data_IF_764882293309
#
_entry.id   IF_764882293309
#
_cell.length_a   1.000
_cell.length_b   1.000
_cell.length_c   1.000
_cell.angle_alpha   90.00
_cell.angle_beta   90.00
_cell.angle_gamma   90.00
#
_symmetry.space_group_name_H-M   'P 1'
#
loop_
_entity.id
_entity.type
_entity.pdbx_description
1 polymer ?
#
# COMPACT_ATOMS: atom_id res chain seq x y z
N UNK A 1 14.26 24.22 -15.85
CA UNK A 1 12.68 23.73 -16.07
C UNK A 1 12.21 24.70 -14.61
N UNK A 2 12.23 25.43 -13.24
CA UNK A 2 11.90 25.76 -12.61
C UNK A 2 11.75 27.53 -12.39
N UNK A 3 12.51 27.84 -13.20
CA UNK A 3 12.42 29.51 -13.64
C UNK A 3 11.23 29.26 -14.65
N UNK A 4 10.55 28.88 -15.75
CA UNK A 4 9.86 28.52 -16.71
C UNK A 4 8.42 28.32 -15.85
N UNK A 5 8.24 27.17 -14.86
CA UNK A 5 7.23 26.87 -14.52
C UNK A 5 7.04 28.34 -13.96
N UNK A 6 7.36 28.92 -13.27
CA UNK A 6 7.16 30.23 -12.81
C UNK A 6 6.60 31.21 -13.26
N UNK A 7 7.24 31.61 -14.44
CA UNK A 7 6.52 32.37 -15.79
C UNK A 7 5.41 31.82 -16.10
N UNK A 8 5.21 30.52 -16.06
CA UNK A 8 3.97 30.22 -16.48
C UNK A 8 2.65 30.14 -15.67
N UNK A 9 3.13 30.21 -14.41
CA UNK A 9 2.38 30.58 -12.94
C UNK A 9 1.29 32.02 -13.27
N UNK A 10 1.73 32.99 -14.46
CA UNK A 10 1.39 34.27 -14.44
C UNK A 10 0.14 34.17 -15.57
N UNK A 11 0.30 32.95 -16.08
CA UNK A 11 -0.45 32.57 -17.55
C UNK A 11 -1.86 31.36 -17.07
N UNK A 12 -3.05 31.61 -15.98
CA UNK A 12 -3.18 30.56 -15.79
C UNK A 12 -3.64 29.45 -16.42
N UNK A 13 -4.48 29.74 -17.61
CA UNK A 13 -4.49 28.60 -19.20
C UNK A 13 -3.23 27.84 -19.28
N UNK A 14 -2.51 28.25 -19.47
CA UNK A 14 -1.45 27.59 -20.22
C UNK A 14 -0.74 26.53 -19.00
N UNK A 15 -0.89 27.56 -18.08
CA UNK A 15 -0.15 26.68 -16.28
C UNK A 15 -0.63 25.26 -16.37
N UNK A 16 -2.31 25.41 -16.38
CA UNK A 16 -3.37 24.81 -16.31
C UNK A 16 -2.79 22.98 -16.74
N UNK A 17 -2.92 23.66 -18.46
CA UNK A 17 -2.77 22.36 -19.51
C UNK A 17 -0.94 21.57 -19.10
N UNK A 18 -0.17 22.49 -18.66
CA UNK A 18 1.31 21.74 -18.49
C UNK A 18 1.07 21.16 -16.92
N UNK A 19 0.29 21.16 -15.96
CA UNK A 19 -0.36 20.76 -14.84
C UNK A 19 -0.82 19.17 -15.05
N UNK A 20 -1.93 19.19 -15.83
CA UNK A 20 -2.65 18.25 -16.86
C UNK A 20 -1.59 17.13 -17.52
N UNK A 21 -1.13 17.55 -18.24
CA UNK A 21 0.18 16.94 -18.98
C UNK A 21 1.20 16.35 -17.81
N UNK A 22 1.76 17.26 -17.17
CA UNK A 22 2.63 16.57 -16.19
C UNK A 22 1.97 15.53 -15.23
N UNK A 23 0.92 15.91 -14.26
CA UNK A 23 0.00 14.91 -14.03
C UNK A 23 -0.11 13.72 -14.75
N UNK A 24 -0.74 13.65 -16.05
CA UNK A 24 -0.54 12.22 -16.90
C UNK A 24 0.16 11.77 -17.12
N UNK A 25 1.32 12.41 -17.65
CA UNK A 25 2.83 11.87 -17.60
C UNK A 25 3.24 11.36 -16.18
N UNK A 26 3.13 11.84 -15.48
CA UNK A 26 4.01 11.13 -14.22
C UNK A 26 2.86 10.10 -13.51
N UNK A 27 1.40 9.57 -13.50
CA UNK A 27 0.58 8.63 -13.43
C UNK A 27 1.07 7.88 -14.71
N UNK A 28 1.16 8.10 -15.18
CA UNK A 28 1.75 6.75 -16.47
C UNK A 28 2.88 6.16 -16.04
N UNK A 29 4.57 7.05 -16.03
CA UNK A 29 5.57 6.33 -15.42
C UNK A 29 5.38 5.60 -14.35
N UNK A 30 4.54 6.79 -13.49
CA UNK A 30 5.00 5.21 -11.72
C UNK A 30 3.84 4.12 -11.79
N UNK A 31 2.72 4.43 -12.88
CA UNK A 31 1.73 2.86 -12.81
C UNK A 31 2.57 1.92 -13.71
N UNK A 32 3.87 2.33 -14.80
CA UNK A 32 4.37 1.13 -15.72
C UNK A 32 5.85 1.05 -15.29
N UNK A 33 6.38 1.80 -14.03
CA UNK A 33 7.07 1.40 -13.00
C UNK A 33 6.77 0.75 -11.99
N UNK A 34 6.52 0.43 -11.90
CA UNK A 34 5.19 0.01 -10.64
C UNK A 34 5.33 -1.75 -11.31
N UNK A 35 4.31 -1.70 -12.39
CA UNK A 35 4.21 -3.11 -13.09
C UNK A 35 5.47 -3.78 -13.56
N UNK A 36 6.80 -3.04 -13.97
CA UNK A 36 8.03 -3.58 -14.27
C UNK A 36 8.46 -4.21 -12.93
N UNK A 37 8.35 -3.15 -12.02
CA UNK A 37 9.03 -3.72 -10.37
C UNK A 37 8.28 -5.29 -10.32
N UNK A 38 7.34 -5.39 -9.80
CA UNK A 38 6.61 -6.71 -10.03
C UNK A 38 6.97 -7.58 -11.31
N UNK A 39 6.75 -7.18 -12.47
CA UNK A 39 7.09 -8.85 -13.23
C UNK A 39 8.51 -8.51 -13.68
N UNK A 40 9.04 -7.59 -13.83
CA UNK A 40 10.76 -7.61 -14.87
C UNK A 40 11.73 -7.42 -13.57
N UNK A 41 11.55 -6.65 -12.70
CA UNK A 41 12.14 -5.85 -11.89
C UNK A 41 12.97 -4.63 -11.89
N UNK A 42 13.81 -3.57 -10.98
CA UNK A 42 14.33 -2.85 -11.40
C UNK A 42 15.75 -3.22 -11.84
N UNK A 43 16.66 -2.30 -12.58
CA UNK A 43 18.46 -2.35 -12.91
C UNK A 43 18.80 -3.59 -12.36
N UNK A 44 18.82 -3.70 -10.67
CA UNK A 44 19.43 -5.03 -10.46
C UNK A 44 18.36 -5.51 -9.75
N UNK A 45 17.48 -5.39 -9.26
CA UNK A 45 16.61 -5.90 -8.62
C UNK A 45 15.90 -6.93 -9.03
N UNK A 46 15.37 -8.22 -8.57
CA UNK A 46 14.92 -9.29 -9.07
C UNK A 46 13.28 -9.09 -9.00
N UNK A 47 12.54 -9.49 -10.25
CA UNK A 47 10.86 -9.14 -10.04
C UNK A 47 10.39 -9.80 -8.29
N UNK A 48 9.77 -8.58 -8.09
CA UNK A 48 8.95 -8.81 -7.11
C UNK A 48 8.06 -10.36 -6.82
N UNK A 49 7.21 -10.64 -8.19
CA UNK A 49 6.18 -11.51 -8.23
C UNK A 49 7.23 -13.15 -8.16
N UNK A 50 8.76 -12.75 -7.79
CA UNK A 50 9.39 -13.85 -7.72
C UNK A 50 9.70 -14.57 -5.96
N UNK A 51 9.03 -13.35 -5.24
CA UNK A 51 8.90 -14.05 -3.84
C UNK A 51 7.36 -13.83 -3.63
N UNK A 52 6.61 -14.70 -4.42
CA UNK A 52 5.11 -14.98 -4.28
C UNK A 52 5.15 -16.25 -2.98
N UNK A 53 5.82 -17.43 -3.35
CA UNK A 53 5.90 -18.48 -2.07
C UNK A 53 5.57 -17.74 -0.97
N UNK A 54 6.70 -16.70 -0.58
CA UNK A 54 6.32 -16.26 0.83
C UNK A 54 5.66 -14.83 0.73
N UNK A 55 4.42 -15.60 1.38
CA UNK A 55 3.22 -14.16 1.39
C UNK A 55 3.47 -12.63 1.92
N UNK A 56 4.43 -12.84 3.37
CA UNK A 56 4.72 -11.98 3.71
C UNK A 56 6.16 -10.92 3.19
N UNK A 57 7.16 -11.48 2.39
CA UNK A 57 7.94 -10.92 2.12
C UNK A 57 7.48 -10.46 0.85
N UNK A 58 6.20 -11.05 -0.03
CA UNK A 58 5.99 -10.23 -1.01
C UNK A 58 5.08 -9.16 -0.97
N UNK A 59 4.46 -9.48 0.03
CA UNK A 59 3.65 -8.13 0.25
C UNK A 59 4.29 -7.33 0.56
N UNK A 60 5.23 -7.59 1.60
CA UNK A 60 6.11 -6.20 2.05
C UNK A 60 7.38 -5.66 1.09
N UNK A 61 7.80 -6.26 0.12
CA UNK A 61 7.98 -5.68 -1.17
C UNK A 61 7.62 -4.91 -1.91
N UNK A 62 6.54 -5.30 -2.33
CA UNK A 62 5.22 -4.41 -2.68
C UNK A 62 5.02 -3.13 -2.15
N UNK A 63 5.29 -3.35 -0.81
CA UNK A 63 4.22 -1.89 -0.01
C UNK A 63 5.66 -1.20 -0.14
N UNK A 64 7.36 -1.60 0.13
CA UNK A 64 8.45 -1.02 0.44
C UNK A 64 8.65 -0.25 -0.80
N UNK A 65 8.34 -0.80 -2.44
CA UNK A 65 8.44 -0.37 -3.37
C UNK A 65 7.33 0.81 -3.51
N UNK A 66 5.95 1.06 -3.14
CA UNK A 66 5.31 1.90 -3.36
C UNK A 66 5.55 3.09 -2.35
N UNK A 67 6.32 2.87 -0.88
CA UNK A 67 6.41 3.76 0.31
C UNK A 67 7.76 4.87 -0.69
N UNK A 68 8.84 4.16 -1.30
CA UNK A 68 10.11 4.63 -1.54
C UNK A 68 9.78 5.32 -3.10
N UNK A 69 8.68 4.93 -3.85
CA UNK A 69 7.93 5.57 -5.16
C UNK A 69 7.49 6.71 -4.52
N UNK A 70 6.52 6.84 -3.63
CA UNK A 70 5.65 7.66 -3.05
C UNK A 70 6.83 9.15 -2.53
N UNK A 71 7.23 8.52 -1.63
CA UNK A 71 8.72 9.43 -1.03
C UNK A 71 9.21 10.36 -2.43
N UNK A 72 10.26 9.56 -3.26
CA UNK A 72 10.92 10.00 -4.67
C UNK A 72 9.82 10.76 -5.40
N UNK A 73 8.44 10.93 -5.35
CA UNK A 73 7.77 11.11 -6.36
C UNK A 73 6.95 12.69 -5.93
N UNK A 74 7.31 12.60 -4.00
CA UNK A 74 7.25 13.74 -3.67
C UNK A 74 8.22 15.04 -3.77
N UNK A 75 9.15 14.18 -3.16
CA UNK A 75 10.81 14.98 -3.09
C UNK A 75 10.62 15.52 -4.96
N UNK A 76 10.53 14.73 -5.84
CA UNK A 76 10.47 15.27 -7.52
C UNK A 76 9.84 16.41 -7.82
N UNK A 77 8.26 16.76 -6.78
CA UNK A 77 7.40 17.91 -7.27
C UNK A 77 7.81 18.76 -6.39
N UNK A 78 8.67 18.45 -5.01
CA UNK A 78 8.49 19.53 -4.53
C UNK A 78 9.63 20.44 -5.04
N UNK A 79 10.42 19.39 -5.31
CA UNK A 79 12.28 20.38 -6.48
C UNK A 79 11.46 20.94 -7.96
N UNK A 80 10.68 20.65 -8.06
CA UNK A 80 10.17 21.46 -9.54
C UNK A 80 9.47 22.67 -8.93
N UNK A 81 8.59 22.25 -8.10
CA UNK A 81 7.77 23.66 -7.41
C UNK A 81 8.76 24.72 -6.71
N UNK A 82 9.96 24.13 -5.84
CA UNK A 82 11.20 24.98 -5.09
C UNK A 82 10.96 25.93 -4.54
N UNK A 83 9.17 26.26 -4.10
CA UNK A 83 8.02 27.04 -3.13
C UNK A 83 7.40 26.91 -2.59
N UNK A 84 6.55 25.89 -1.61
CA UNK A 84 5.68 25.09 -1.45
C UNK A 84 4.40 26.37 -1.35
N UNK A 85 4.94 26.94 -0.59
CA UNK A 85 4.41 28.37 -0.08
C UNK A 85 3.81 29.65 -1.18
N UNK A 86 4.26 29.22 -2.38
CA UNK A 86 3.87 30.59 -3.57
C UNK A 86 2.34 30.05 -4.17
N UNK A 87 1.67 30.86 -4.34
CA UNK A 87 0.50 31.03 -5.12
C UNK A 87 0.27 31.73 -6.13
N UNK A 88 -0.96 30.74 -6.99
CA UNK A 88 -1.16 31.27 -8.69
C UNK A 88 -2.64 30.92 -8.29
N UNK A 89 -3.03 32.00 -9.07
CA UNK A 89 -4.62 32.15 -9.60
C UNK A 89 -4.90 30.98 -10.84
N UNK A 90 -5.57 30.15 -10.82
CA UNK A 90 -6.31 29.19 -11.45
C UNK A 90 -7.04 29.73 -12.69
N UNK A 91 -7.87 28.81 -13.91
CA UNK A 91 -8.46 29.57 -14.86
C UNK A 91 -9.76 30.08 -14.15
N UNK A 92 -10.31 29.83 -12.89
CA UNK A 92 -11.53 30.81 -12.55
C UNK A 92 -11.41 32.12 -11.10
N UNK A 93 -9.80 32.49 -11.29
CA UNK A 93 -9.88 32.87 -10.51
C UNK A 93 -9.44 32.99 -8.70
N UNK A 94 -9.80 31.47 -8.56
CA UNK A 94 -9.47 31.55 -7.75
C UNK A 94 -7.71 31.28 -7.16
N UNK A 95 -7.28 31.83 -5.94
CA UNK A 95 -5.90 31.86 -5.75
C UNK A 95 -5.58 29.90 -5.02
N UNK A 96 -4.84 29.52 -5.53
CA UNK A 96 -4.33 27.80 -5.43
C UNK A 96 -3.05 28.01 -4.52
N UNK A 97 -2.68 27.57 -3.40
CA UNK A 97 -1.60 27.16 -2.95
C UNK A 97 -1.08 26.44 -3.92
N UNK A 98 0.38 26.40 -3.95
CA UNK A 98 1.01 25.41 -4.82
C UNK A 98 1.42 24.10 -3.88
N UNK A 99 1.60 24.22 -2.52
CA UNK A 99 1.56 22.44 -1.77
C UNK A 99 0.49 21.87 -1.67
N UNK A 100 -0.54 22.81 -2.37
CA UNK A 100 -2.02 21.62 -2.45
C UNK A 100 -1.76 20.98 -3.93
N UNK A 101 -1.44 22.15 -4.95
CA UNK A 101 -1.17 21.69 -6.29
C UNK A 101 -0.17 20.25 -6.36
N UNK A 102 1.01 20.34 -5.89
CA UNK A 102 1.61 18.98 -5.55
C UNK A 102 1.35 17.84 -4.78
N UNK A 103 0.62 17.99 -3.46
CA UNK A 103 -0.28 17.24 -2.85
C UNK A 103 -1.69 16.42 -4.00
N UNK A 104 -2.08 17.11 -4.86
CA UNK A 104 -3.05 16.56 -5.61
C UNK A 104 -2.34 15.76 -6.98
N UNK A 105 -1.20 16.20 -7.40
CA UNK A 105 -0.33 15.64 -8.34
C UNK A 105 0.80 14.50 -7.73
N UNK A 106 0.75 14.37 -6.25
CA UNK A 106 0.95 13.14 -6.18
C UNK A 106 0.16 12.57 -5.95
N UNK A 107 -1.20 12.70 -5.38
CA UNK A 107 -2.29 11.94 -5.01
C UNK A 107 -2.33 10.94 -7.20
N UNK A 108 -2.59 11.76 -7.78
CA UNK A 108 -2.77 11.17 -9.10
C UNK A 108 -2.13 10.14 -9.78
N UNK A 109 -0.27 10.55 -9.61
CA UNK A 109 0.21 10.16 -9.71
C UNK A 109 0.71 8.71 -9.27
N UNK A 110 0.65 8.74 -7.60
CA UNK A 110 0.00 7.11 -6.98
C UNK A 110 -1.18 6.45 -7.17
N UNK A 111 -2.08 6.51 -7.58
CA UNK A 111 -3.75 6.66 -7.91
C UNK A 111 -3.57 5.16 -9.37
N UNK A 112 -2.48 5.83 -9.64
CA UNK A 112 -2.00 4.35 -11.30
C UNK A 112 -1.41 3.54 -10.59
N UNK A 113 -1.21 3.01 -9.06
CA UNK A 113 -0.81 2.01 -9.02
C UNK A 113 -1.35 1.19 -7.64
N UNK A 114 -3.00 2.05 -7.84
CA UNK A 114 -3.63 1.47 -6.57
C UNK A 114 -4.42 -0.18 -7.21
N UNK A 115 -4.55 -0.11 -8.56
CA UNK A 115 -5.21 -1.07 -8.90
C UNK A 115 -4.39 -2.52 -8.72
N UNK A 116 -3.72 -2.48 -9.79
CA UNK A 116 -2.38 -3.34 -9.77
C UNK A 116 -2.02 -4.19 -8.12
N UNK A 117 -1.81 -2.70 -7.14
CA UNK A 117 -1.76 -3.52 -6.39
C UNK A 117 -2.27 -4.07 -4.99
N UNK A 118 -3.68 -3.56 -5.09
CA UNK A 118 -5.31 -4.43 -4.89
C UNK A 118 -4.90 -5.38 -5.57
N UNK A 119 -5.18 -5.88 -6.62
CA UNK A 119 -5.11 -6.74 -7.19
C UNK A 119 -4.01 -8.24 -6.63
N UNK A 120 -2.94 -7.56 -6.13
CA UNK A 120 -2.26 -9.29 -6.36
C UNK A 120 -2.32 -9.02 -4.44
N UNK A 121 -2.28 -8.06 -3.95
CA UNK A 121 -2.72 -8.26 -2.52
C UNK A 121 -4.15 -8.85 -2.26
N UNK A 122 -4.88 -8.85 -2.75
CA UNK A 122 -6.11 -9.63 -2.45
C UNK A 122 -5.35 -11.28 -3.30
N UNK A 123 -4.78 -11.12 -4.18
CA UNK A 123 -4.83 -12.33 -4.48
C UNK A 123 -3.55 -13.35 -3.13
N UNK A 124 -2.95 -12.54 -2.74
CA UNK A 124 -1.73 -13.24 -1.47
C UNK A 124 -3.41 -13.48 -0.44
N UNK A 125 -4.26 -12.76 -0.16
CA UNK A 125 -5.40 -13.38 0.65
C UNK A 125 -6.38 -14.30 0.32
N UNK A 126 -6.57 -14.16 -1.18
CA UNK A 126 -7.45 -15.43 -1.35
C UNK A 126 -6.65 -16.63 -1.16
N UNK A 127 -5.63 -17.12 -1.18
CA UNK A 127 -4.80 -18.57 -0.96
C UNK A 127 -5.02 -18.80 0.46
N UNK A 128 -5.42 -18.22 0.92
CA UNK A 128 -5.63 -18.37 2.53
C UNK A 128 -4.19 -18.60 3.35
N UNK A 129 -3.24 -18.14 3.05
CA UNK A 129 -2.66 -17.88 4.15
C UNK A 129 -3.02 -18.38 5.73
N UNK A 130 -2.00 -19.30 6.50
CA UNK A 130 -2.65 -19.46 7.69
C UNK A 130 -2.91 -18.24 8.65
N UNK A 131 -3.61 -18.40 9.77
CA UNK A 131 -3.64 -17.30 10.39
C UNK A 131 -2.59 -16.14 11.28
N UNK A 132 -1.66 -16.80 11.58
CA UNK A 132 -0.55 -16.14 11.89
C UNK A 132 0.04 -15.63 10.93
N UNK A 133 -0.33 -15.83 9.55
CA UNK A 133 0.64 -14.98 8.05
C UNK A 133 -0.41 -13.84 8.25
N UNK A 134 -2.01 -14.06 7.77
CA UNK A 134 -2.83 -12.88 7.76
C UNK A 134 -2.61 -11.67 9.02
N UNK A 135 -2.41 -12.13 9.92
CA UNK A 135 -2.61 -11.25 10.43
C UNK A 135 -0.68 -10.20 10.68
N UNK A 136 -0.02 -11.04 10.68
CA UNK A 136 1.34 -10.24 10.07
C UNK A 136 0.70 -9.55 8.87
N UNK A 137 0.06 -9.64 7.68
CA UNK A 137 0.23 -9.17 6.69
C UNK A 137 -0.55 -7.86 7.24
N UNK A 138 -1.61 -8.05 7.69
CA UNK A 138 -2.70 -7.18 8.10
C UNK A 138 -1.89 -5.90 9.25
N UNK A 139 -1.10 -6.12 9.62
CA UNK A 139 -0.40 -5.52 10.55
C UNK A 139 0.73 -4.68 10.01
N UNK A 140 1.21 -5.47 9.28
CA UNK A 140 2.63 -4.70 7.94
C UNK A 140 1.62 -3.73 7.26
N UNK A 141 0.85 -4.25 6.20
CA UNK A 141 -0.09 -3.21 5.48
C UNK A 141 -0.85 -1.99 6.60
N UNK A 142 -1.38 -2.54 7.87
CA UNK A 142 -1.54 -0.74 8.58
C UNK A 142 -0.09 -0.11 9.02
N UNK A 143 0.64 -0.73 9.18
CA UNK A 143 1.81 -0.14 9.67
C UNK A 143 2.60 0.98 8.56
N UNK A 144 2.57 0.43 6.99
CA UNK A 144 2.77 0.89 5.95
C UNK A 144 1.56 2.42 5.79
N UNK A 145 -0.01 2.05 5.90
CA UNK A 145 -0.83 3.16 5.74
C UNK A 145 -0.64 4.02 6.37
N UNK A 146 -0.51 3.88 7.97
CA UNK A 146 0.20 5.07 8.99
C UNK A 146 1.28 5.75 8.24
N UNK A 147 2.00 5.06 7.95
CA UNK A 147 3.60 5.85 7.01
C UNK A 147 3.63 6.79 5.74
N UNK A 148 2.75 6.02 5.36
CA UNK A 148 2.03 6.98 3.75
C UNK A 148 1.54 7.81 4.13
N UNK A 149 0.31 7.82 4.93
CA UNK A 149 -0.07 8.89 5.20
C UNK A 149 0.12 10.12 5.31
N UNK A 150 1.66 10.16 6.07
CA UNK A 150 2.55 10.87 6.70
C UNK A 150 3.22 11.61 5.15
N UNK A 151 3.08 11.66 4.21
CA UNK A 151 3.36 11.75 2.86
C UNK A 151 2.71 12.10 2.16
N UNK A 152 0.83 11.59 2.25
CA UNK A 152 0.55 12.20 1.21
C UNK A 152 -1.01 13.00 1.98
N UNK A 153 -1.99 13.49 1.27
CA UNK A 153 -3.29 14.15 1.82
C UNK A 153 -3.85 13.17 2.50
N UNK A 154 -4.77 13.56 3.49
CA UNK A 154 -5.63 12.33 3.66
C UNK A 154 -6.71 11.98 2.89
N UNK A 155 -7.23 11.05 2.61
CA UNK A 155 -8.03 10.33 1.49
C UNK A 155 -7.60 10.00 0.64
N UNK A 156 -6.45 10.30 0.23
CA UNK A 156 -6.10 9.57 -1.23
C UNK A 156 -6.41 8.44 -1.31
N UNK A 157 -6.32 7.75 -2.55
CA UNK A 157 -6.98 7.05 -3.42
C UNK A 157 -5.89 5.72 -3.09
N UNK A 158 -4.67 6.19 -2.97
CA UNK A 158 -3.53 5.19 -2.46
C UNK A 158 -4.14 4.51 -0.94
N UNK A 159 -4.57 5.51 -0.04
CA UNK A 159 -4.71 5.42 1.94
C UNK A 159 -5.63 4.52 1.93
N UNK A 160 -7.20 4.73 1.19
CA UNK A 160 -8.26 4.18 0.66
C UNK A 160 -7.94 2.69 0.56
N UNK A 161 -7.54 2.37 -0.35
CA UNK A 161 -6.94 1.29 -0.83
C UNK A 161 -6.17 0.40 0.16
N UNK A 162 -5.27 1.07 1.08
CA UNK A 162 -4.47 0.03 2.41
C UNK A 162 -5.53 0.25 3.02
N UNK A 163 -6.22 1.01 3.75
CA UNK A 163 -7.78 0.65 5.08
C UNK A 163 -7.94 -1.28 4.18
N UNK A 164 -8.96 -0.39 2.93
CA UNK A 164 -9.41 -2.02 1.98
C UNK A 164 -8.86 -3.31 2.22
N UNK A 165 -8.01 -3.10 2.43
CA UNK A 165 -6.72 -4.12 2.35
C UNK A 165 -6.16 -4.96 3.42
N UNK A 166 -6.29 -3.58 4.52
CA UNK A 166 -6.00 -3.95 6.05
C UNK A 166 -7.19 -4.94 6.39
N UNK A 167 -8.31 -4.39 6.45
CA UNK A 167 -9.93 -4.69 6.44
C UNK A 167 -10.16 -6.13 6.11
N UNK A 168 -9.70 -6.47 4.58
CA UNK A 168 -9.81 -7.62 4.18
C UNK A 168 -8.80 -8.70 5.04
N UNK A 169 -7.27 -8.22 5.05
CA UNK A 169 -6.66 -9.10 6.00
C UNK A 169 -6.90 -9.62 7.08
N UNK A 170 -7.46 -8.73 7.78
CA UNK A 170 -8.31 -8.72 8.89
C UNK A 170 -9.49 -10.02 9.07
N UNK A 171 -10.24 -9.87 7.88
CA UNK A 171 -11.85 -10.66 7.94
C UNK A 171 -10.77 -12.15 7.50
N UNK A 172 -10.16 -12.51 6.62
CA UNK A 172 -9.11 -13.77 6.41
C UNK A 172 -8.76 -14.47 7.93
N UNK A 173 -7.74 -13.11 8.29
CA UNK A 173 -7.57 -13.80 10.07
C UNK A 173 -8.33 -14.51 11.07
N UNK A 174 -9.72 -13.45 11.14
CA UNK A 174 -10.67 -13.92 11.96
C UNK A 174 -11.53 -14.89 10.84
N UNK A 175 -11.66 -15.15 9.89
CA UNK A 175 -12.59 -16.52 9.01
C UNK A 175 -11.64 -17.72 9.42
N UNK A 176 -10.34 -17.31 9.60
CA UNK A 176 -9.69 -18.62 9.67
C UNK A 176 -9.30 -18.88 10.96
N UNK A 177 -9.42 -18.11 11.98
CA UNK A 177 -9.38 -18.80 13.43
C UNK A 177 -10.80 -19.17 13.93
N UNK A 178 -11.98 -18.37 12.90
CA UNK A 178 -12.97 -19.07 13.26
C UNK A 178 -13.10 -20.41 13.06
N UNK A 179 -12.83 -20.70 11.64
CA UNK A 179 -12.82 -22.33 10.97
C UNK A 179 -12.36 -23.32 11.86
N UNK A 180 -11.02 -22.65 12.18
CA UNK A 180 -9.93 -23.65 13.46
C UNK A 180 -10.45 -24.11 14.83
N UNK A 181 -11.00 -22.81 15.44
CA UNK A 181 -12.12 -22.76 16.61
C UNK A 181 -13.53 -24.00 16.57
N UNK A 182 -14.11 -23.86 15.43
CA UNK A 182 -15.32 -24.94 14.86
C UNK A 182 -14.55 -25.86 14.37
N UNK A 183 -13.37 -26.33 14.29
CA UNK A 183 -12.88 -27.39 13.86
C UNK A 183 -12.37 -28.15 15.32
N UNK A 184 -12.12 -27.85 16.31
CA UNK A 184 -11.88 -27.72 18.03
C UNK A 184 -13.27 -28.48 18.36
N UNK A 185 -14.32 -27.66 18.33
CA UNK A 185 -15.56 -27.63 18.63
C UNK A 185 -16.04 -29.13 18.59
N UNK A 186 -16.27 -29.45 16.98
CA UNK A 186 -15.93 -30.64 16.47
C UNK A 186 -15.70 -31.89 17.27
N UNK A 187 -14.24 -31.82 17.36
CA UNK A 187 -13.14 -32.82 18.09
C UNK A 187 -13.57 -33.42 19.01
N UNK A 188 -14.50 -34.92 18.52
CA UNK A 188 -14.72 -35.68 19.27
C UNK A 188 -13.99 -36.82 19.65
N UNK A 189 -12.51 -36.71 19.61
CA UNK A 189 -11.07 -37.50 20.00
C UNK A 189 -11.47 -38.44 21.28
N UNK A 190 -11.60 -39.63 21.47
CA UNK A 190 -11.48 -39.86 22.91
C UNK A 190 -10.40 -39.74 23.75
N UNK A 191 -10.04 -39.14 24.56
CA UNK A 191 -8.91 -38.72 25.02
C UNK A 191 -7.85 -39.87 25.68
N UNK A 192 -6.81 -39.92 24.85
CA UNK A 192 -5.88 -41.06 25.15
C UNK A 192 -5.42 -41.53 26.61
N UNK A 193 -5.38 -42.49 27.00
CA UNK A 193 -5.14 -43.36 28.13
C UNK A 193 -4.22 -42.60 29.29
N UNK A 194 -3.49 -41.92 28.51
CA UNK A 194 -2.42 -40.78 29.57
C UNK A 194 -2.86 -39.04 30.00
N UNK A 195 -4.29 -38.90 29.17
CA UNK A 195 -4.61 -37.52 29.54
C UNK A 195 -4.40 -36.22 28.77
N UNK A 196 -3.10 -36.98 28.08
CA UNK A 196 -2.07 -35.91 27.14
C UNK A 196 -3.16 -34.78 26.72
N UNK A 197 -2.60 -33.76 26.33
CA UNK A 197 -3.48 -33.12 25.48
C UNK A 197 -2.82 -33.15 24.01
N UNK A 198 -4.09 -33.42 23.80
CA UNK A 198 -4.35 -33.68 22.38
C UNK A 198 -3.25 -32.72 20.95
N UNK A 199 -2.27 -33.34 20.29
CA UNK A 199 -1.39 -32.04 19.47
C UNK A 199 -2.12 -31.16 19.05
N UNK A 200 -3.35 -31.22 18.05
CA UNK A 200 -3.96 -29.98 17.57
C UNK A 200 -4.85 -29.10 18.55
N UNK A 201 -5.02 -29.52 19.86
CA UNK A 201 -5.15 -27.86 21.08
C UNK A 201 -3.68 -27.43 21.52
N UNK A 202 -2.54 -28.56 21.15
CA UNK A 202 -1.46 -28.18 21.71
C UNK A 202 -0.64 -26.90 20.62
N UNK A 203 -1.03 -27.20 19.45
CA UNK A 203 -0.71 -26.71 18.27
C UNK A 203 -1.17 -25.04 18.07
N UNK A 204 -2.63 -25.42 18.17
CA UNK A 204 -3.60 -23.89 18.59
C UNK A 204 -3.27 -23.36 19.61
N UNK A 205 -2.79 -23.62 20.72
CA UNK A 205 -2.30 -22.77 21.77
C UNK A 205 -1.14 -22.00 21.78
N UNK A 206 0.18 -22.98 21.02
CA UNK A 206 1.38 -22.46 20.64
C UNK A 206 1.09 -21.30 19.48
N UNK A 207 -0.10 -21.35 18.58
CA UNK A 207 -0.19 -20.73 17.53
C UNK A 207 -0.65 -19.21 18.09
N UNK A 208 -1.75 -19.18 19.17
CA UNK A 208 -2.26 -18.34 19.56
C UNK A 208 -1.22 -17.42 20.76
N UNK A 209 -0.12 -18.11 21.54
CA UNK A 209 0.84 -17.24 21.97
C UNK A 209 1.87 -16.73 21.00
N UNK A 210 2.20 -17.02 19.54
CA UNK A 210 2.35 -16.52 18.47
C UNK A 210 2.03 -15.23 17.77
N UNK A 211 0.83 -15.26 18.18
CA UNK A 211 0.00 -14.26 17.49
C UNK A 211 0.02 -12.93 19.31
N UNK A 212 -0.27 -13.03 20.08
CA UNK A 212 -0.14 -12.11 21.37
C UNK A 212 1.36 -11.96 21.43
N UNK A 213 2.38 -12.04 20.90
CA UNK A 213 3.92 -11.89 20.73
C UNK A 213 4.31 -11.18 20.04
N UNK A 214 3.46 -10.80 18.59
CA UNK A 214 3.59 -10.08 17.72
C UNK A 214 3.84 -8.87 17.96
N UNK A 215 5.19 -7.80 17.87
CA UNK A 215 5.23 -6.64 18.19
C UNK A 215 4.85 -5.75 17.38
#
# INVERSE_FOLDING_TARGET
MTKALRALMRRPVLFQTILDDLASARHDAVAHAFLNALTRGGGTSRPIELQAPDPLRYVGDMLAWIHQACAGEKEMLETLFRKNDDKYQDISGVTIQVSDTVADLLDYAMEGTCRPLKSRMEQVLVLQPGALTSYKIANLIQFYTVTLSKLMRKDAALERVLYELTELAYKYFFDTLNAQAEELKEFTEMPDHKLAITPKIRDMSAQLVSLVNIP
#
